data_IF_621858046605
#
_entry.id   IF_621858046605
#
_cell.length_a   1.000
_cell.length_b   1.000
_cell.length_c   1.000
_cell.angle_alpha   90.00
_cell.angle_beta   90.00
_cell.angle_gamma   90.00
#
_symmetry.space_group_name_H-M   'P 1'
#
loop_
_entity.id
_entity.type
_entity.pdbx_description
1 polymer ?
#
# COMPACT_ATOMS: atom_id res chain seq x y z
N UNK A 1 -16.83 0.45 -6.08
CA UNK A 1 -15.82 -0.31 -5.37
C UNK A 1 -15.83 0.31 -3.94
N UNK A 2 -15.78 -0.94 -2.79
CA UNK A 2 -15.68 -0.76 -2.09
C UNK A 2 -14.20 -0.63 -1.37
N UNK A 3 -14.34 -0.08 0.18
CA UNK A 3 -12.94 -0.44 0.80
C UNK A 3 -11.83 -1.67 0.65
N UNK A 4 -13.12 -2.90 1.26
CA UNK A 4 -12.27 -4.17 1.04
C UNK A 4 -11.53 -4.56 -0.32
N UNK A 5 -11.82 -4.46 -1.23
CA UNK A 5 -11.45 -4.59 -2.50
C UNK A 5 -10.00 -3.66 -2.97
N UNK A 6 -10.29 -2.39 -2.45
CA UNK A 6 -8.84 -2.05 -2.45
C UNK A 6 -7.84 -2.01 -1.49
N UNK A 7 -7.93 -2.66 -0.36
CA UNK A 7 -7.16 -3.11 0.89
C UNK A 7 -7.00 -4.92 0.06
N UNK A 8 -7.44 -5.14 -0.39
CA UNK A 8 -6.69 -6.74 -1.26
C UNK A 8 -6.61 -6.13 -2.19
N UNK A 9 -6.19 -5.55 -3.13
CA UNK A 9 -5.48 -5.03 -3.83
C UNK A 9 -3.99 -4.25 -3.28
N UNK A 10 -4.60 -4.01 -2.45
CA UNK A 10 -3.00 -3.34 -1.80
C UNK A 10 -1.83 -4.36 -0.86
N UNK A 11 -3.33 -5.27 -0.34
CA UNK A 11 -2.15 -6.32 -0.01
C UNK A 11 -1.48 -7.51 -1.21
N UNK A 12 -2.01 -7.52 -2.04
CA UNK A 12 -1.63 -8.43 -3.48
C UNK A 12 -0.07 -7.44 -3.92
N UNK A 13 -0.52 -5.97 -3.99
CA UNK A 13 0.54 -5.38 -4.82
C UNK A 13 2.04 -5.31 -3.88
N UNK A 14 1.70 -5.19 -2.37
CA UNK A 14 2.61 -5.34 -1.38
C UNK A 14 3.29 -6.40 -1.31
N UNK A 15 2.83 -7.83 -1.62
CA UNK A 15 3.31 -9.52 -1.70
C UNK A 15 4.51 -9.42 -3.10
N UNK A 16 3.61 -8.91 -3.99
CA UNK A 16 4.27 -9.45 -5.65
C UNK A 16 5.45 -8.35 -5.59
N UNK A 17 5.03 -6.85 -5.28
CA UNK A 17 6.03 -5.56 -5.64
C UNK A 17 7.56 -5.85 -5.00
N UNK A 18 8.17 -6.40 -5.64
CA UNK A 18 9.85 -6.31 -5.14
C UNK A 18 10.66 -4.65 -4.66
N UNK A 19 9.75 -3.98 -5.16
CA UNK A 19 10.09 -2.88 -4.90
C UNK A 19 9.76 -1.71 -3.51
N UNK A 20 10.21 -0.35 -3.31
CA UNK A 20 9.30 0.16 -2.34
C UNK A 20 8.30 1.16 -2.97
N UNK A 21 7.21 0.30 -1.90
CA UNK A 21 5.92 0.70 -2.62
C UNK A 21 5.72 1.99 -1.86
N UNK A 22 5.08 3.35 -2.70
CA UNK A 22 4.64 4.46 -2.49
C UNK A 22 3.62 4.98 -2.34
N UNK A 23 3.16 6.06 -1.64
CA UNK A 23 1.64 6.24 -2.05
C UNK A 23 1.26 6.74 -3.88
N UNK A 24 2.28 7.19 -4.36
CA UNK A 24 2.46 7.33 -5.92
C UNK A 24 2.54 5.81 -6.43
N UNK A 25 3.26 4.90 -6.41
CA UNK A 25 2.55 3.42 -6.57
C UNK A 25 1.74 3.01 -6.43
N UNK A 26 1.14 3.12 -5.37
CA UNK A 26 -0.45 2.26 -4.73
C UNK A 26 -1.68 3.40 -5.83
N UNK A 27 -1.68 4.60 -5.82
CA UNK A 27 -2.54 5.52 -7.11
C UNK A 27 -2.64 5.19 -7.98
N UNK A 28 -1.17 4.93 -8.76
CA UNK A 28 -1.29 4.37 -10.05
C UNK A 28 -1.78 2.83 -10.39
N UNK A 29 -1.69 1.99 -9.01
CA UNK A 29 -2.11 0.42 -9.26
C UNK A 29 -3.71 1.07 -8.93
N UNK A 30 -4.27 1.59 -8.16
CA UNK A 30 -5.68 1.88 -8.46
C UNK A 30 -6.10 2.70 -9.14
N UNK A 31 -4.93 3.31 -10.27
CA UNK A 31 -5.43 4.11 -11.74
C UNK A 31 -5.99 3.37 -12.65
N UNK A 32 -5.06 2.21 -12.69
CA UNK A 32 -4.89 0.85 -13.63
C UNK A 32 -5.75 -0.16 -13.16
N UNK A 33 -6.38 -0.31 -11.91
CA UNK A 33 -7.18 -1.44 -11.72
C UNK A 33 -9.00 -1.02 -11.74
N UNK A 34 -9.17 0.16 -11.23
CA UNK A 34 -10.56 0.66 -11.02
C UNK A 34 -10.90 1.63 -11.93
N UNK A 35 -10.12 2.39 -12.67
CA UNK A 35 -10.15 3.48 -13.83
C UNK A 35 -9.81 4.89 -13.05
N UNK A 36 -10.55 6.17 -13.59
CA UNK A 36 -10.28 7.44 -13.19
C UNK A 36 -10.96 7.58 -11.66
N UNK A 37 -9.83 8.34 -10.98
CA UNK A 37 -10.64 8.45 -9.35
C UNK A 37 -9.08 9.28 -8.66
N UNK A 38 -10.15 9.89 -7.42
CA UNK A 38 -9.14 10.71 -6.33
C UNK A 38 -8.21 9.71 -5.41
N UNK A 39 -7.50 8.76 -5.80
CA UNK A 39 -6.77 7.76 -5.70
C UNK A 39 -5.88 8.23 -4.13
N UNK A 40 -5.23 9.91 -4.50
CA UNK A 40 -4.34 10.00 -3.54
C UNK A 40 -4.80 9.72 -2.21
N UNK A 41 -5.77 10.14 -1.54
CA UNK A 41 -6.20 10.60 -0.37
C UNK A 41 -5.88 9.08 0.02
N UNK A 42 -7.15 8.04 -0.80
CA UNK A 42 -7.30 6.73 -0.73
C UNK A 42 -6.40 6.18 -0.04
N UNK A 43 -5.04 6.31 -1.20
CA UNK A 43 -4.01 5.64 -1.14
C UNK A 43 -3.19 5.60 0.19
N UNK A 44 -3.32 6.78 0.61
CA UNK A 44 -2.47 7.29 2.20
C UNK A 44 -3.69 6.50 3.15
N UNK A 45 -4.96 6.83 3.45
CA UNK A 45 -5.15 6.26 3.92
C UNK A 45 -5.38 4.48 4.09
N UNK A 46 -5.05 3.93 2.84
CA UNK A 46 -4.45 2.46 3.63
C UNK A 46 -3.63 1.96 3.32
N UNK A 47 -2.72 2.69 3.21
CA UNK A 47 -1.24 2.93 3.81
C UNK A 47 -0.96 2.43 5.28
N UNK A 48 -1.58 4.13 5.47
CA UNK A 48 -1.88 4.24 7.42
C UNK A 48 -2.53 2.73 7.75
N UNK A 49 -3.45 2.44 7.32
CA UNK A 49 -4.00 1.61 8.02
C UNK A 49 -3.49 0.24 7.88
N UNK A 50 -2.63 -0.68 7.09
CA UNK A 50 -2.05 -1.83 6.95
C UNK A 50 -0.72 -1.64 7.27
N UNK A 51 -0.36 -0.23 7.69
CA UNK A 51 0.56 -0.02 8.54
C UNK A 51 0.64 -0.55 10.29
N UNK A 52 -0.97 0.54 10.66
CA UNK A 52 -1.85 0.00 11.52
C UNK A 52 -1.83 -1.37 12.34
N UNK A 53 -2.03 -2.17 11.08
CA UNK A 53 -2.36 -3.36 11.36
C UNK A 53 -1.01 -3.97 11.29
N UNK A 54 0.16 -3.50 10.98
CA UNK A 54 1.27 -4.24 11.46
C UNK A 54 1.51 -4.89 9.58
N UNK A 55 0.87 -4.87 8.89
CA UNK A 55 0.90 -5.78 7.88
C UNK A 55 2.15 -5.06 6.61
N UNK A 56 2.20 -3.62 6.79
CA UNK A 56 3.67 -2.55 6.35
C UNK A 56 4.20 -2.18 7.49
N UNK A 57 5.46 -1.90 6.97
CA UNK A 57 5.98 -1.31 7.66
C UNK A 57 6.71 -0.09 7.15
N UNK A 58 6.68 1.62 7.25
CA UNK A 58 7.22 2.38 7.02
C UNK A 58 8.28 2.09 6.97
N UNK A 59 9.31 2.82 6.26
CA UNK A 59 10.64 3.51 6.12
C UNK A 59 10.97 4.51 6.08
N UNK A 60 11.31 5.27 7.76
CA UNK A 60 11.44 6.47 7.66
C UNK A 60 13.13 6.95 7.33
N UNK A 61 13.85 6.20 6.91
CA UNK A 61 15.22 6.34 6.44
C UNK A 61 15.88 7.68 6.11
N UNK A 62 14.73 8.31 4.62
CA UNK A 62 14.37 9.61 4.27
C UNK A 62 13.42 10.37 4.87
N UNK A 63 13.49 11.65 5.18
CA UNK A 63 12.49 12.10 6.18
C UNK A 63 11.55 12.89 5.10
N UNK A 64 12.21 13.43 3.17
CA UNK A 64 11.77 13.17 2.37
C UNK A 64 10.54 12.44 1.71
N UNK A 65 10.96 11.17 2.00
CA UNK A 65 10.41 10.09 1.24
C UNK A 65 9.84 9.22 2.32
N UNK A 66 8.76 8.91 2.22
CA UNK A 66 7.33 8.17 3.17
C UNK A 66 7.88 6.60 1.76
N UNK A 67 8.31 5.63 2.29
CA UNK A 67 8.17 4.39 1.39
C UNK A 67 8.03 3.35 2.63
N UNK A 68 6.78 2.47 2.05
CA UNK A 68 6.33 0.91 3.01
C UNK A 68 6.93 0.05 2.28
N UNK A 69 7.17 -1.40 3.03
CA UNK A 69 7.48 -2.83 2.86
C UNK A 69 6.52 -3.10 3.39
N UNK A 70 6.60 -4.66 2.85
CA UNK A 70 6.09 -5.29 3.61
C UNK A 70 6.39 -6.19 4.81
N UNK A 71 5.93 -6.00 5.70
CA UNK A 71 6.57 -6.87 6.95
C UNK A 71 5.81 -8.42 6.92
N UNK A 72 7.28 -9.01 6.82
CA UNK A 72 7.42 -10.48 6.27
C UNK A 72 6.93 -11.53 7.87
N UNK A 73 7.17 -10.59 9.21
CA UNK A 73 6.73 -11.36 10.11
C UNK A 73 4.84 -11.43 10.20
N UNK A 74 4.26 -10.49 9.80
CA UNK A 74 2.58 -10.80 9.59
C UNK A 74 2.11 -10.98 8.36
N UNK A 75 2.91 -10.33 7.30
CA UNK A 75 2.72 -10.84 5.90
C UNK A 75 3.14 -12.03 5.12
N UNK A 76 4.00 -12.46 5.65
CA UNK A 76 3.82 -13.81 5.18
C UNK A 76 3.17 -15.36 5.23
N UNK A 77 2.41 -14.99 6.33
CA UNK A 77 1.30 -16.68 6.54
C UNK A 77 0.16 -15.73 5.92
N UNK A 78 0.21 -16.76 4.23
CA UNK A 78 -1.01 -17.28 4.35
C UNK A 78 -1.73 -18.62 4.04
#
# INVERSE_FOLDING_TARGET
MNTAERLATLRALARDYQGELTTRVVQRRYAHRFGPGDWRAKARQDLAQLTGEGLLLLDETDPGRRCYRLNYAHGGQL
#
